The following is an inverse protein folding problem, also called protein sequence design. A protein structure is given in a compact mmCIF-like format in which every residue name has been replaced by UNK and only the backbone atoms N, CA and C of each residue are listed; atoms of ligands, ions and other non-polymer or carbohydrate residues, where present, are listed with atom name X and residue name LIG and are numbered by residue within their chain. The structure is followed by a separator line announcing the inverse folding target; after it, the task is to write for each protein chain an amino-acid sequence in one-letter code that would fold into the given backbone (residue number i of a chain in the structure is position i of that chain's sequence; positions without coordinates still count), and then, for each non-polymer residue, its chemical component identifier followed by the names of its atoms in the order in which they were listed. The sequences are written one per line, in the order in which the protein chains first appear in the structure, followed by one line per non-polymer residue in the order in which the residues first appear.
data_IF_303386390463
#
_entry.id   IF_303386390463
#
_cell.length_a   1.000
_cell.length_b   1.000
_cell.length_c   1.000
_cell.angle_alpha   90.00
_cell.angle_beta   90.00
_cell.angle_gamma   90.00
#
_symmetry.space_group_name_H-M   'P 1'
#
loop_
_entity.id
_entity.type
_entity.pdbx_description
1 polymer ?
#
# COMPACT_ATOMS: atom_id res chain seq x y z
N UNK A 1 8.89 -7.90 24.83
CA UNK A 1 8.14 -7.00 24.06
C UNK A 1 9.03 -5.81 23.54
N UNK A 2 8.27 -5.51 22.42
CA UNK A 2 9.00 -4.08 21.54
C UNK A 2 7.97 -3.01 21.52
N UNK A 3 8.10 -1.53 21.96
CA UNK A 3 7.42 -0.61 21.19
C UNK A 3 8.22 0.22 20.40
N UNK A 4 7.65 0.39 19.39
CA UNK A 4 8.10 1.45 18.53
C UNK A 4 7.36 2.28 17.95
N UNK A 5 7.67 3.67 18.06
CA UNK A 5 8.18 4.81 17.93
C UNK A 5 8.06 5.26 16.53
N UNK A 6 7.21 5.57 15.22
CA UNK A 6 8.09 6.17 13.85
C UNK A 6 7.15 7.46 13.49
N UNK A 7 8.09 8.51 13.57
CA UNK A 7 7.35 10.03 12.88
C UNK A 7 8.56 10.42 11.85
N UNK A 8 7.63 10.63 10.54
CA UNK A 8 8.30 11.12 9.65
C UNK A 8 7.56 12.44 9.05
N UNK A 9 8.47 13.42 8.44
CA UNK A 9 7.84 15.00 7.85
C UNK A 9 8.44 14.97 6.86
N UNK A 10 7.72 14.94 5.68
CA UNK A 10 7.84 15.86 4.69
C UNK A 10 7.50 17.27 4.11
N UNK A 11 8.51 17.80 3.92
CA UNK A 11 8.25 19.51 3.32
C UNK A 11 8.91 19.63 2.10
N UNK A 12 7.22 19.82 1.43
CA UNK A 12 8.06 19.95 -0.67
C UNK A 12 7.45 21.57 -0.63
N UNK A 13 8.43 21.21 -1.42
CA UNK A 13 7.98 23.56 -2.29
C UNK A 13 7.69 23.49 -3.40
N UNK A 14 7.08 23.53 -4.08
CA UNK A 14 7.34 23.67 -5.94
C UNK A 14 7.14 25.41 -6.15
N UNK A 15 8.03 25.80 -6.86
CA UNK A 15 8.02 27.18 -7.13
C UNK A 15 7.50 27.37 -8.91
N UNK A 16 6.87 28.04 -9.45
CA UNK A 16 6.61 28.25 -10.76
C UNK A 16 6.77 30.18 -11.05
N UNK A 17 7.92 30.50 -11.67
CA UNK A 17 8.21 31.64 -11.90
C UNK A 17 7.10 32.41 -12.92
N UNK A 18 7.11 33.64 -12.65
CA UNK A 18 5.86 34.57 -13.45
C UNK A 18 6.18 34.00 -14.99
N UNK A 19 6.78 33.53 -15.77
CA UNK A 19 7.16 33.20 -17.33
C UNK A 19 7.09 31.68 -17.53
N UNK A 20 6.66 30.91 -16.22
CA UNK A 20 6.13 29.70 -16.56
C UNK A 20 4.66 29.49 -17.46
N UNK A 21 4.44 28.75 -18.73
CA UNK A 21 3.31 28.43 -19.17
C UNK A 21 2.19 28.14 -18.42
N UNK A 22 2.35 27.30 -17.27
CA UNK A 22 0.84 26.93 -16.81
C UNK A 22 0.90 28.28 -16.33
N UNK A 23 1.40 28.74 -15.29
CA UNK A 23 0.76 29.73 -14.24
C UNK A 23 0.44 31.23 -15.33
N UNK A 24 1.26 31.48 -16.12
CA UNK A 24 0.33 32.40 -17.09
C UNK A 24 -1.07 31.96 -17.65
N UNK A 25 -1.00 30.53 -18.03
CA UNK A 25 -2.62 30.48 -19.08
C UNK A 25 -3.59 30.24 -17.79
N UNK A 26 -3.18 29.73 -16.46
CA UNK A 26 -3.64 30.21 -15.00
C UNK A 26 -4.22 31.47 -15.14
N UNK A 27 -3.36 32.88 -15.24
CA UNK A 27 -3.72 33.99 -14.92
C UNK A 27 -4.87 34.51 -15.80
N UNK A 28 -4.52 34.14 -17.16
CA UNK A 28 -5.15 34.25 -18.31
C UNK A 28 -6.81 34.12 -18.13
N UNK A 29 -6.93 32.53 -17.72
CA UNK A 29 -8.12 32.14 -17.91
C UNK A 29 -8.54 32.64 -16.84
N UNK A 30 -8.51 32.41 -15.35
CA UNK A 30 -8.73 33.31 -13.98
C UNK A 30 -9.29 34.91 -14.26
N UNK A 31 -9.13 35.78 -15.04
CA UNK A 31 -9.39 36.90 -15.59
C UNK A 31 -10.82 37.12 -15.76
N UNK A 32 -11.40 38.33 -15.42
CA UNK A 32 -12.41 38.58 -15.43
C UNK A 32 -12.77 40.28 -16.00
N UNK A 33 -13.65 40.72 -16.46
CA UNK A 33 -14.21 42.08 -16.49
C UNK A 33 -14.80 42.59 -15.01
N UNK A 34 -14.00 43.66 -15.08
CA UNK A 34 -15.14 44.56 -13.88
C UNK A 34 -15.36 45.96 -14.41
N UNK A 35 -16.77 46.42 -15.37
CA UNK A 35 -17.14 47.14 -16.18
C UNK A 35 -15.77 46.92 -17.43
N UNK A 36 -15.45 48.14 -18.21
CA UNK A 36 -14.00 47.85 -19.29
C UNK A 36 -13.07 47.50 -18.68
N UNK A 37 -12.63 47.19 -17.67
CA UNK A 37 -11.78 47.06 -16.71
C UNK A 37 -11.61 45.48 -17.03
N UNK A 38 -10.65 44.82 -17.56
CA UNK A 38 -10.21 43.40 -17.30
C UNK A 38 -8.71 42.90 -16.23
N UNK A 39 -9.83 42.11 -15.25
CA UNK A 39 -8.80 42.21 -14.36
C UNK A 39 -7.92 40.99 -13.71
N UNK A 40 -7.37 40.70 -13.36
CA UNK A 40 -6.39 39.80 -13.41
C UNK A 40 -6.80 39.08 -11.76
N UNK A 41 -7.40 37.81 -11.53
CA UNK A 41 -7.26 37.61 -10.56
C UNK A 41 -6.40 36.78 -9.49
N UNK A 42 -5.12 36.13 -10.81
CA UNK A 42 -4.12 36.04 -10.08
C UNK A 42 -2.89 37.35 -10.62
N UNK A 43 -2.70 38.29 -9.27
CA UNK A 43 -1.56 38.89 -9.34
C UNK A 43 -0.09 38.31 -9.98
N UNK A 44 0.63 39.37 -10.58
CA UNK A 44 1.71 39.97 -11.28
C UNK A 44 2.83 38.71 -10.04
N UNK A 45 3.40 38.14 -10.26
CA UNK A 45 4.54 37.08 -9.47
C UNK A 45 4.37 35.51 -10.37
N UNK A 46 5.53 34.94 -9.10
CA UNK A 46 5.48 33.63 -8.57
C UNK A 46 3.81 32.85 -8.33
N UNK A 47 4.52 31.26 -8.25
CA UNK A 47 3.23 30.56 -7.76
C UNK A 47 3.77 29.77 -6.65
N UNK A 48 4.22 30.00 -5.34
CA UNK A 48 4.73 29.15 -4.59
C UNK A 48 3.69 28.24 -3.94
N UNK A 49 3.76 26.92 -4.14
CA UNK A 49 2.89 25.62 -3.54
C UNK A 49 3.95 25.00 -2.05
N UNK A 50 3.46 25.00 -1.05
CA UNK A 50 3.73 24.40 -0.04
C UNK A 50 3.26 22.87 0.49
N UNK A 51 3.73 21.75 0.47
CA UNK A 51 3.36 20.97 1.24
C UNK A 51 3.83 19.99 1.64
N UNK A 52 3.34 19.97 3.21
CA UNK A 52 3.45 19.61 4.10
C UNK A 52 3.10 18.65 5.14
N UNK A 53 3.54 17.28 4.62
CA UNK A 53 3.47 15.65 5.46
C UNK A 53 3.64 14.89 6.43
N UNK A 54 3.48 14.65 7.45
CA UNK A 54 3.31 14.07 8.93
C UNK A 54 2.94 12.40 9.03
N UNK A 55 4.18 11.48 9.04
CA UNK A 55 3.30 10.29 8.98
C UNK A 55 3.60 10.01 10.77
N UNK A 56 3.07 9.67 11.51
CA UNK A 56 3.26 8.81 12.52
C UNK A 56 2.84 7.53 12.85
N UNK A 57 3.73 6.80 13.35
CA UNK A 57 3.24 5.12 13.85
C UNK A 57 3.65 4.99 15.20
N UNK A 58 2.41 4.39 15.61
CA UNK A 58 3.08 3.21 17.21
C UNK A 58 2.96 2.17 16.99
N UNK A 59 3.43 1.02 17.33
CA UNK A 59 3.65 -0.09 16.67
C UNK A 59 3.96 -0.68 18.34
N UNK A 60 2.97 -1.87 19.28
CA UNK A 60 3.44 -2.13 19.96
C UNK A 60 3.39 -3.67 19.65
N UNK A 61 4.97 -4.64 20.28
CA UNK A 61 4.78 -6.43 19.61
C UNK A 61 5.36 -7.03 20.48
N UNK A 62 4.79 -8.03 20.83
CA UNK A 62 5.18 -8.85 21.90
C UNK A 62 5.41 -10.56 21.10
N UNK A 63 6.64 -11.19 21.34
CA UNK A 63 6.65 -12.09 20.99
C UNK A 63 7.65 -12.79 21.71
N UNK A 64 7.34 -14.31 21.75
CA UNK A 64 8.00 -15.51 22.25
C UNK A 64 8.95 -16.02 21.44
N UNK A 65 10.03 -16.95 21.26
CA UNK A 65 11.11 -17.83 20.70
C UNK A 65 11.23 -19.05 21.65
N UNK A 66 11.39 -20.14 20.61
CA UNK A 66 11.70 -21.08 21.70
C UNK A 66 12.53 -21.97 20.55
N UNK A 67 13.62 -22.55 20.67
CA UNK A 67 14.69 -23.17 19.71
C UNK A 67 15.45 -24.24 20.32
N UNK A 68 15.21 -25.15 19.85
CA UNK A 68 15.75 -26.80 21.08
C UNK A 68 16.69 -27.89 19.70
N UNK A 69 17.57 -28.53 20.21
CA UNK A 69 17.99 -29.18 19.42
C UNK A 69 18.36 -30.77 20.27
N UNK A 70 17.38 -31.69 20.08
CA UNK A 70 17.17 -32.58 20.97
C UNK A 70 18.03 -34.24 20.26
N UNK A 71 19.02 -34.55 20.95
CA UNK A 71 19.78 -35.45 20.54
C UNK A 71 20.71 -35.53 19.44
N UNK A 72 21.36 -34.27 19.01
CA UNK A 72 21.65 -33.97 18.02
C UNK A 72 21.22 -33.68 16.46
N UNK A 73 20.03 -34.02 16.90
CA UNK A 73 19.09 -35.00 15.37
C UNK A 73 17.77 -34.48 15.47
N UNK A 74 17.36 -33.79 16.39
CA UNK A 74 16.20 -33.39 16.16
C UNK A 74 16.00 -31.73 16.30
N UNK A 75 15.67 -30.86 15.59
CA UNK A 75 15.82 -29.22 15.06
C UNK A 75 14.44 -28.59 15.46
N UNK A 76 14.35 -28.25 16.46
CA UNK A 76 12.99 -26.95 16.40
C UNK A 76 12.99 -26.00 16.55
N UNK A 77 12.66 -25.19 16.16
CA UNK A 77 12.61 -23.68 16.22
C UNK A 77 10.99 -23.58 16.13
N UNK A 78 10.21 -22.64 17.04
CA UNK A 78 9.03 -21.93 17.17
C UNK A 78 9.03 -20.51 17.54
N UNK A 79 8.34 -19.89 16.88
CA UNK A 79 7.87 -18.61 17.14
C UNK A 79 6.65 -18.05 16.97
N UNK A 80 5.69 -17.29 18.14
CA UNK A 80 4.98 -16.81 18.36
C UNK A 80 4.55 -15.37 18.84
N UNK A 81 4.05 -14.91 18.02
CA UNK A 81 3.30 -13.47 18.81
C UNK A 81 2.47 -12.83 18.62
N UNK A 82 2.54 -11.48 18.82
CA UNK A 82 1.24 -10.24 18.28
C UNK A 82 1.68 -9.00 18.21
N UNK A 83 1.34 -8.32 17.01
CA UNK A 83 1.27 -6.91 16.85
C UNK A 83 0.07 -6.02 16.79
N UNK A 84 0.29 -5.24 17.26
CA UNK A 84 -0.54 -3.96 17.06
C UNK A 84 0.07 -2.77 16.49
N UNK A 85 -0.34 -1.75 15.73
CA UNK A 85 -0.03 -0.95 14.90
C UNK A 85 -0.98 0.00 14.61
N UNK A 86 -0.83 1.76 15.01
CA UNK A 86 -1.84 2.29 14.03
C UNK A 86 -1.14 3.49 13.60
N UNK A 87 -1.28 4.13 12.71
CA UNK A 87 -0.72 4.67 11.30
C UNK A 87 -2.11 5.94 11.65
N UNK A 88 -0.99 7.37 11.56
CA UNK A 88 -1.78 8.77 11.74
C UNK A 88 -0.86 9.08 10.23
N UNK A 89 -1.58 9.99 8.96
CA UNK A 89 -1.20 10.79 8.07
C UNK A 89 -1.93 11.94 7.88
N UNK A 90 -1.22 12.61 8.17
CA UNK A 90 -1.85 14.53 8.34
C UNK A 90 -0.38 14.88 6.91
N UNK A 91 -1.58 15.55 5.72
CA UNK A 91 -0.66 16.71 4.70
C UNK A 91 -1.23 18.09 4.69
N UNK A 92 -0.75 18.53 4.76
CA UNK A 92 -1.43 20.06 4.57
C UNK A 92 -0.74 20.49 3.30
N UNK A 93 -1.72 21.09 2.58
CA UNK A 93 -1.00 22.04 1.49
C UNK A 93 -1.60 23.53 1.15
N UNK A 94 -0.67 24.51 0.85
CA UNK A 94 -0.85 25.67 0.88
C UNK A 94 -0.48 26.34 -0.82
N UNK A 95 -1.37 27.04 -1.27
CA UNK A 95 -0.55 27.74 -2.89
C UNK A 95 -0.81 29.35 -2.73
N UNK A 96 0.26 30.23 -2.77
CA UNK A 96 0.49 31.28 -2.73
C UNK A 96 0.46 31.83 -4.19
N UNK A 97 0.17 32.95 -4.58
CA UNK A 97 0.35 33.82 -6.06
C UNK A 97 0.99 34.88 -5.93
N UNK A 98 1.61 35.40 -6.89
CA UNK A 98 2.13 36.49 -6.69
C UNK A 98 3.56 36.70 -5.94
N UNK A 99 4.08 35.57 -5.77
CA UNK A 99 5.06 35.51 -5.20
C UNK A 99 6.54 35.65 -5.45
N UNK A 100 7.29 36.87 -4.67
CA UNK A 100 8.55 37.35 -4.90
C UNK A 100 9.36 36.50 -4.21
N UNK A 101 10.51 35.87 -5.11
CA UNK A 101 11.43 34.54 -4.37
C UNK A 101 12.67 35.48 -3.56
N UNK A 102 12.91 37.06 -4.23
CA UNK A 102 13.37 38.18 -3.54
C UNK A 102 13.10 38.78 -2.09
N UNK A 103 11.58 38.98 -1.72
CA UNK A 103 11.41 39.46 -0.87
C UNK A 103 10.67 38.05 -0.07
N UNK A 104 10.27 37.00 -0.50
CA UNK A 104 9.49 36.26 0.24
C UNK A 104 8.34 36.65 0.60
N UNK A 105 7.62 37.30 -0.19
CA UNK A 105 6.13 38.05 -0.29
C UNK A 105 5.34 37.13 -1.03
N UNK A 106 3.62 37.61 -0.75
CA UNK A 106 3.00 36.98 -1.84
C UNK A 106 1.86 37.81 -1.84
N UNK A 107 1.38 38.37 -3.05
CA UNK A 107 0.10 39.48 -3.02
C UNK A 107 -0.80 38.73 -3.32
N UNK A 108 -2.54 39.41 -2.85
CA UNK A 108 -3.34 39.08 -2.52
C UNK A 108 -4.52 38.75 -4.30
N UNK A 109 -5.41 37.86 -3.81
CA UNK A 109 -5.72 37.43 -4.71
C UNK A 109 -7.18 38.61 -5.16
N UNK A 110 -7.39 39.10 -6.06
CA UNK A 110 -8.23 39.62 -6.61
C UNK A 110 -9.68 38.93 -6.79
N UNK A 111 -10.69 38.41 -5.83
CA UNK A 111 -11.48 37.70 -6.47
C UNK A 111 -13.02 38.70 -6.69
N UNK A 112 -13.77 38.23 -7.74
CA UNK A 112 -14.74 38.73 -8.34
C UNK A 112 -15.63 39.13 -7.40
N UNK A 113 -16.17 37.82 -6.31
CA UNK A 113 -17.37 37.79 -5.66
C UNK A 113 -16.65 36.48 -4.30
N UNK A 114 -17.58 36.38 -3.86
CA UNK A 114 -17.03 35.73 -2.30
C UNK A 114 -17.89 34.13 -2.85
N UNK A 115 -18.23 33.99 -3.93
CA UNK A 115 -18.52 32.33 -4.62
C UNK A 115 -17.45 31.96 -5.01
N UNK A 116 -16.29 32.69 -6.26
CA UNK A 116 -15.23 32.81 -6.63
C UNK A 116 -13.97 32.38 -5.43
N UNK A 117 -14.67 33.39 -4.52
CA UNK A 117 -12.85 32.65 -3.60
C UNK A 117 -12.98 31.54 -2.80
N UNK A 118 -14.55 31.23 -2.38
CA UNK A 118 -14.91 29.76 -2.20
C UNK A 118 -14.64 28.64 -2.97
N UNK A 119 -14.59 29.15 -4.26
CA UNK A 119 -14.03 27.95 -4.80
C UNK A 119 -12.52 27.55 -5.22
N UNK A 120 -11.54 28.12 -4.49
CA UNK A 120 -10.03 28.53 -4.77
C UNK A 120 -9.88 28.11 -3.49
N UNK A 121 -9.21 26.42 -3.38
CA UNK A 121 -9.17 26.22 -2.26
C UNK A 121 -7.12 26.44 -2.34
N UNK A 122 -7.32 27.30 -1.61
CA UNK A 122 -5.71 27.89 -1.37
C UNK A 122 -5.01 27.07 -0.29
N UNK A 123 -5.93 26.31 0.51
CA UNK A 123 -5.54 25.69 1.33
C UNK A 123 -5.85 24.56 1.26
N UNK A 124 -5.68 23.37 2.17
CA UNK A 124 -6.08 21.89 1.71
C UNK A 124 -5.41 20.76 3.06
N UNK A 125 -6.14 20.84 3.78
CA UNK A 125 -5.75 19.65 4.63
C UNK A 125 -6.40 18.08 4.73
N UNK A 126 -5.89 17.06 4.72
CA UNK A 126 -6.00 15.83 4.64
C UNK A 126 -5.90 15.03 6.04
N UNK A 127 -6.74 13.98 6.88
CA UNK A 127 -6.05 13.46 7.79
C UNK A 127 -6.80 12.03 7.44
N UNK A 128 -5.79 10.62 7.46
CA UNK A 128 -6.09 9.06 7.67
C UNK A 128 -5.37 8.81 8.52
N UNK A 129 -6.16 7.67 9.30
CA UNK A 129 -6.17 6.80 10.75
C UNK A 129 -6.58 5.55 9.95
N UNK A 130 -5.61 4.60 10.54
CA UNK A 130 -5.72 3.04 10.07
C UNK A 130 -5.25 2.43 11.40
N UNK A 131 -5.69 1.27 11.69
CA UNK A 131 -5.22 0.46 13.13
C UNK A 131 -5.32 -1.10 12.38
N UNK A 132 -4.17 -1.48 12.87
CA UNK A 132 -4.02 -3.42 12.28
C UNK A 132 -3.52 -4.19 13.15
N UNK A 133 -4.33 -4.79 13.61
CA UNK A 133 -3.87 -6.57 14.61
C UNK A 133 -3.63 -7.44 14.02
N UNK A 134 -2.56 -7.97 14.79
CA UNK A 134 -1.62 -9.41 14.07
C UNK A 134 -1.56 -10.34 15.00
N UNK A 135 -1.84 -11.25 14.55
CA UNK A 135 -1.63 -12.70 15.59
C UNK A 135 -0.86 -13.52 14.64
N UNK A 136 0.14 -14.05 14.99
CA UNK A 136 1.07 -14.79 13.67
C UNK A 136 1.96 -16.09 14.62
N UNK A 137 2.10 -17.27 14.27
CA UNK A 137 3.34 -17.91 14.67
C UNK A 137 3.34 -18.64 13.52
N UNK A 138 5.22 -19.24 13.73
CA UNK A 138 5.87 -20.02 12.57
C UNK A 138 6.18 -21.13 13.52
N UNK A 139 6.97 -22.24 13.08
CA UNK A 139 7.64 -23.07 13.32
C UNK A 139 8.44 -23.87 12.31
N UNK A 140 9.52 -24.08 12.32
CA UNK A 140 10.21 -25.05 11.47
C UNK A 140 10.68 -26.50 12.37
N UNK A 141 10.69 -27.37 12.08
CA UNK A 141 11.37 -28.77 12.19
C UNK A 141 12.89 -29.30 11.26
N UNK A 142 13.68 -29.20 11.68
CA UNK A 142 14.40 -30.28 11.27
C UNK A 142 14.77 -31.54 11.38
N UNK A 143 15.12 -32.65 10.65
CA UNK A 143 15.56 -33.93 11.02
C UNK A 143 16.59 -33.95 10.13
N UNK A 144 17.69 -34.51 11.07
CA UNK A 144 19.16 -35.17 10.99
C UNK A 144 19.94 -34.16 9.80
N UNK A 145 19.75 -32.76 9.59
CA UNK A 145 20.13 -31.86 8.97
C UNK A 145 19.69 -32.12 7.46
N UNK A 146 18.63 -32.64 7.35
CA UNK A 146 18.53 -33.84 5.89
C UNK A 146 17.22 -32.95 5.57
N UNK A 147 16.19 -33.02 6.29
CA UNK A 147 14.93 -33.01 6.06
C UNK A 147 14.27 -31.81 6.90
N UNK A 148 13.90 -30.78 6.51
CA UNK A 148 12.84 -29.56 7.17
C UNK A 148 12.11 -29.17 6.75
N UNK A 149 10.94 -29.04 7.74
CA UNK A 149 9.24 -28.69 7.55
C UNK A 149 9.34 -27.72 8.30
N UNK A 150 8.78 -26.63 7.49
CA UNK A 150 8.74 -25.36 7.95
C UNK A 150 7.11 -25.29 7.71
N UNK A 151 6.36 -24.09 8.64
CA UNK A 151 5.07 -23.81 8.71
C UNK A 151 4.78 -22.18 9.64
N UNK A 152 3.66 -21.51 8.78
CA UNK A 152 3.52 -20.54 9.41
C UNK A 152 2.14 -20.05 9.46
N UNK A 153 1.54 -19.42 10.37
CA UNK A 153 -0.07 -19.04 10.05
C UNK A 153 0.34 -17.57 10.87
N UNK A 154 -1.04 -16.70 10.04
CA UNK A 154 -1.26 -15.20 11.15
C UNK A 154 -2.34 -15.16 10.46
N UNK A 155 -2.57 -14.06 11.12
CA UNK A 155 -4.24 -13.48 11.46
C UNK A 155 -3.97 -12.10 11.08
N UNK A 156 -4.59 -11.15 10.57
CA UNK A 156 -4.12 -9.90 10.21
C UNK A 156 -5.94 -9.25 10.39
N UNK A 157 -5.73 -8.17 10.83
CA UNK A 157 -7.43 -7.33 11.47
C UNK A 157 -6.77 -5.92 10.81
N UNK A 158 -7.66 -5.20 10.41
CA UNK A 158 -7.54 -3.94 9.58
C UNK A 158 -8.47 -3.40 10.17
N UNK A 159 -9.06 -2.22 10.45
CA UNK A 159 -10.04 -1.07 10.22
C UNK A 159 -10.37 -0.50 9.06
N UNK A 160 -9.85 -0.97 8.46
CA UNK A 160 -10.11 -0.52 6.71
C UNK A 160 -11.16 -1.31 6.02
N UNK A 161 -11.59 -2.69 6.38
CA UNK A 161 -12.38 -3.59 5.41
C UNK A 161 -13.06 -4.23 6.75
N UNK A 162 -14.23 -4.56 6.49
CA UNK A 162 -15.28 -5.25 7.78
C UNK A 162 -16.41 -4.51 8.40
N UNK A 163 -17.36 -3.76 7.05
CA UNK A 163 -18.26 -3.87 7.71
C UNK A 163 -18.99 -5.04 7.95
N UNK A 164 -18.75 -6.49 7.53
CA UNK A 164 -19.22 -7.61 7.78
C UNK A 164 -18.09 -8.16 8.62
N UNK A 165 -18.24 -8.32 9.46
CA UNK A 165 -17.29 -8.88 10.52
C UNK A 165 -16.22 -10.31 10.41
N UNK A 166 -16.78 -10.95 9.14
CA UNK A 166 -16.17 -12.16 8.67
C UNK A 166 -15.27 -12.02 7.75
N UNK A 167 -15.33 -10.47 7.11
CA UNK A 167 -14.13 -10.37 6.13
C UNK A 167 -13.16 -9.35 6.45
N UNK A 168 -13.44 -9.16 7.88
CA UNK A 168 -12.50 -8.31 8.93
C UNK A 168 -11.00 -9.07 8.99
N UNK A 169 -11.04 -10.06 9.34
CA UNK A 169 -9.70 -11.00 9.44
C UNK A 169 -9.81 -11.58 8.14
N UNK A 170 -7.99 -12.10 7.60
CA UNK A 170 -7.91 -12.83 6.79
C UNK A 170 -6.78 -13.69 7.53
N UNK A 171 -6.96 -15.13 7.58
CA UNK A 171 -6.33 -15.81 7.78
C UNK A 171 -5.33 -16.14 6.81
N UNK A 172 -3.37 -15.91 7.25
CA UNK A 172 -2.87 -16.38 5.97
C UNK A 172 -1.53 -17.49 6.61
N UNK A 173 -1.47 -18.27 5.56
CA UNK A 173 -0.58 -19.56 5.64
C UNK A 173 0.31 -19.60 5.54
N UNK A 174 1.85 -20.66 5.25
CA UNK A 174 2.51 -21.27 4.42
C UNK A 174 3.00 -22.25 5.28
N UNK A 175 3.58 -23.26 3.96
CA UNK A 175 4.44 -24.31 4.61
C UNK A 175 5.03 -24.70 3.34
N UNK A 176 6.43 -25.19 4.09
CA UNK A 176 7.45 -25.04 3.63
C UNK A 176 8.55 -26.71 3.71
N UNK A 177 8.62 -27.88 2.40
CA UNK A 177 9.85 -28.52 2.80
C UNK A 177 11.05 -28.45 1.74
N UNK A 178 11.54 -28.55 2.91
CA UNK A 178 13.56 -28.79 1.97
C UNK A 178 14.19 -29.96 2.62
N UNK A 179 14.53 -30.40 1.20
CA UNK A 179 15.48 -31.50 1.26
C UNK A 179 16.70 -31.20 1.16
N UNK A 180 17.76 -31.84 1.93
CA UNK A 180 18.77 -31.78 1.69
C UNK A 180 19.56 -33.14 1.12
N UNK A 181 19.64 -33.31 -0.10
CA UNK A 181 19.90 -34.76 -0.61
C UNK A 181 21.25 -35.09 -0.66
N UNK A 182 22.01 -33.65 -0.80
CA UNK A 182 23.47 -33.85 -0.77
C UNK A 182 24.20 -34.62 0.87
N UNK A 183 23.17 -34.73 1.88
CA UNK A 183 23.42 -35.02 3.04
C UNK A 183 23.05 -36.60 3.25
N UNK A 184 22.38 -37.10 2.18
CA UNK A 184 22.10 -38.29 2.19
C UNK A 184 23.12 -39.62 2.14
N UNK A 185 23.08 -40.29 3.13
CA UNK A 185 24.30 -41.51 3.07
C UNK A 185 24.92 -42.12 1.44
N UNK A 186 24.20 -41.93 0.44
CA UNK A 186 24.44 -42.61 -0.94
C UNK A 186 25.11 -41.27 -1.73
N UNK A 187 24.55 -39.79 -1.20
CA UNK A 187 25.08 -39.10 -2.04
C UNK A 187 26.36 -38.27 -1.36
N UNK A 188 26.39 -38.26 -0.22
CA UNK A 188 27.62 -37.65 0.49
C UNK A 188 29.15 -38.46 0.24
N UNK A 189 28.95 -39.81 -0.33
CA UNK A 189 30.15 -40.14 -0.82
C UNK A 189 30.53 -39.59 -1.94
N UNK A 190 29.99 -39.36 -3.04
CA UNK A 190 30.47 -37.91 -3.83
C UNK A 190 30.85 -37.09 -3.70
N UNK A 191 32.07 -36.62 -3.51
CA UNK A 191 32.68 -35.54 -3.02
C UNK A 191 32.80 -34.41 -3.77
N UNK A 192 32.41 -34.82 -5.04
CA UNK A 192 32.41 -33.53 -6.25
C UNK A 192 30.88 -33.09 -5.82
N UNK A 193 30.11 -33.36 -5.35
CA UNK A 193 28.70 -32.71 -4.65
C UNK A 193 28.75 -31.93 -3.42
N UNK A 194 28.94 -30.93 -3.80
CA UNK A 194 28.73 -29.48 -2.07
C UNK A 194 27.12 -29.32 -1.68
N UNK A 195 26.39 -29.34 -2.61
CA UNK A 195 25.24 -29.18 -1.80
C UNK A 195 24.22 -29.54 -3.60
N UNK A 196 22.94 -30.75 -2.77
CA UNK A 196 21.79 -30.74 -3.71
C UNK A 196 20.92 -30.37 -2.45
N UNK A 197 19.73 -29.94 -3.08
CA UNK A 197 18.52 -29.55 -2.17
C UNK A 197 17.63 -29.81 -3.03
N UNK A 198 16.03 -29.82 -2.80
CA UNK A 198 14.94 -30.02 -3.43
C UNK A 198 14.24 -29.16 -2.50
N UNK A 199 13.48 -27.79 -3.02
CA UNK A 199 12.55 -27.11 -1.97
C UNK A 199 11.49 -26.97 -2.52
N UNK A 200 10.57 -26.89 -1.53
CA UNK A 200 9.18 -26.61 -1.81
C UNK A 200 8.22 -26.15 -0.80
N UNK A 201 7.21 -24.81 -1.35
CA UNK A 201 6.60 -24.46 -0.61
C UNK A 201 5.52 -23.78 -1.37
N UNK A 202 4.05 -23.74 -0.44
CA UNK A 202 2.76 -23.18 -0.96
C UNK A 202 2.07 -22.28 0.39
N UNK A 203 2.00 -20.99 -0.15
CA UNK A 203 1.55 -20.05 0.65
C UNK A 203 0.26 -19.49 0.01
N UNK A 204 -0.09 -18.77 1.21
CA UNK A 204 -1.45 -17.79 0.84
C UNK A 204 -1.17 -16.66 1.28
N UNK A 205 -0.74 -15.97 0.89
CA UNK A 205 -1.21 -14.37 1.42
C UNK A 205 -2.25 -13.34 1.03
N UNK A 206 -2.39 -12.21 1.72
CA UNK A 206 -3.66 -11.08 1.43
C UNK A 206 -2.65 -9.87 1.03
N UNK A 207 -3.14 -9.04 0.44
CA UNK A 207 -3.50 -7.75 0.69
C UNK A 207 -4.35 -6.66 0.84
N UNK A 208 -4.59 -5.59 0.99
CA UNK A 208 -5.06 -4.67 1.52
C UNK A 208 -5.49 -3.38 0.55
N UNK A 209 -6.53 -3.29 -0.61
CA UNK A 209 -6.03 -1.76 -0.84
C UNK A 209 -6.78 -0.82 0.13
N UNK A 210 -5.75 0.15 0.26
CA UNK A 210 -6.28 1.28 1.50
C UNK A 210 -6.77 2.00 0.53
N UNK A 211 -7.21 2.33 -0.55
CA UNK A 211 -7.97 3.62 -1.24
C UNK A 211 -9.40 3.30 -1.54
N UNK A 212 -9.52 1.99 -1.15
CA UNK A 212 -10.82 1.43 -1.71
C UNK A 212 -11.74 1.49 -0.12
N UNK A 213 -13.00 2.21 0.22
CA UNK A 213 -13.72 1.95 1.51
C UNK A 213 -14.80 1.52 1.14
N UNK A 214 -15.44 0.71 1.92
CA UNK A 214 -16.48 -0.44 2.12
C UNK A 214 -17.88 0.40 2.51
N UNK A 215 -17.50 1.85 2.95
CA UNK A 215 -18.56 2.98 3.43
C UNK A 215 -18.70 3.73 2.16
N UNK A 216 -19.88 4.43 2.09
CA UNK A 216 -20.58 6.08 1.54
C UNK A 216 -19.47 6.64 1.18
N UNK A 217 -18.75 7.43 0.52
CA UNK A 217 -17.83 8.38 0.78
C UNK A 217 -18.75 9.33 -0.01
N UNK A 218 -18.62 10.57 0.25
CA UNK A 218 -19.08 12.03 -0.28
C UNK A 218 -17.88 13.08 -0.35
N UNK A 219 -18.30 14.11 -1.02
CA UNK A 219 -17.68 15.21 -0.76
C UNK A 219 -18.57 16.64 -0.90
N UNK A 220 -18.12 17.16 -0.03
CA UNK A 220 -18.44 18.39 0.28
C UNK A 220 -18.39 19.52 -1.03
N UNK A 221 -19.56 20.15 -1.61
CA UNK A 221 -19.93 21.12 -3.02
C UNK A 221 -20.63 22.00 -2.44
N UNK A 222 -20.94 22.41 -3.62
CA UNK A 222 -21.74 23.29 -4.05
C UNK A 222 -22.89 23.30 -4.90
N UNK A 223 -23.75 23.06 -5.13
CA UNK A 223 -25.01 23.20 -6.56
C UNK A 223 -25.44 24.32 -6.90
N UNK A 224 -25.84 24.51 -8.17
CA UNK A 224 -26.50 25.69 -8.39
C UNK A 224 -28.01 24.77 -8.78
N UNK A 225 -29.12 25.02 -8.25
CA UNK A 225 -30.25 24.14 -8.32
C UNK A 225 -31.27 24.90 -9.83
N UNK A 226 -30.99 26.63 -9.39
CA UNK A 226 -31.69 27.59 -10.08
C UNK A 226 -30.48 28.55 -10.14
N UNK A 227 -30.88 29.10 -11.16
CA UNK A 227 -29.95 30.46 -11.55
C UNK A 227 -29.90 31.21 -10.24
N UNK A 228 -28.38 31.31 -10.22
CA UNK A 228 -28.16 32.37 -9.07
C UNK A 228 -27.91 31.76 -7.68
N UNK A 229 -28.78 30.48 -7.20
CA UNK A 229 -28.85 30.11 -6.42
C UNK A 229 -27.21 29.18 -5.95
N UNK A 230 -26.84 29.18 -4.18
CA UNK A 230 -25.87 28.12 -4.43
C UNK A 230 -25.75 27.50 -3.19
N UNK A 231 -26.50 26.05 -3.17
CA UNK A 231 -26.72 25.27 -2.20
C UNK A 231 -25.20 24.24 -1.47
N UNK A 232 -24.91 24.62 -0.54
CA UNK A 232 -24.46 23.54 0.06
C UNK A 232 -24.95 22.06 -0.07
N UNK A 233 -24.13 20.88 -0.98
CA UNK A 233 -24.50 19.60 -1.17
C UNK A 233 -23.22 18.93 -0.59
N UNK A 234 -23.69 17.67 -0.90
CA UNK A 234 -23.14 16.19 -0.44
C UNK A 234 -23.16 15.53 -1.48
N UNK A 235 -21.86 15.11 -2.78
CA UNK A 235 -21.38 14.82 -3.53
C UNK A 235 -21.79 13.15 -3.27
N UNK A 236 -22.42 12.24 -3.15
CA UNK A 236 -21.57 10.94 -2.84
C UNK A 236 -20.74 10.00 -4.57
N UNK A 237 -19.93 9.80 -4.00
CA UNK A 237 -18.52 9.33 -5.43
C UNK A 237 -18.66 7.64 -5.67
N UNK A 238 -18.66 6.96 -4.77
CA UNK A 238 -18.80 5.73 -4.18
C UNK A 238 -19.58 5.11 -3.69
N UNK A 239 -20.10 4.11 -4.54
CA UNK A 239 -21.70 2.85 -4.17
C UNK A 239 -20.44 2.61 -2.98
N UNK A 240 -21.49 2.12 -1.84
CA UNK A 240 -21.17 1.42 -0.21
C UNK A 240 -20.84 -0.28 -1.08
N UNK A 241 -20.07 -1.03 -0.28
CA UNK A 241 -19.98 -2.82 -1.06
C UNK A 241 -19.40 -2.83 1.14
N UNK A 242 -20.71 -3.02 1.31
CA UNK A 242 -20.18 -3.97 2.92
C UNK A 242 -19.37 -5.53 2.80
N UNK A 243 -19.30 -5.74 1.51
CA UNK A 243 -18.53 -6.95 0.86
C UNK A 243 -16.98 -7.21 0.46
N UNK A 244 -16.52 -5.70 0.55
CA UNK A 244 -15.19 -5.70 0.47
C UNK A 244 -14.32 -6.63 1.05
N UNK A 245 -13.40 -7.06 0.65
CA UNK A 245 -12.81 -7.88 1.49
C UNK A 245 -10.95 -7.83 0.95
N UNK A 246 -10.11 -8.76 1.93
CA UNK A 246 -8.82 -8.74 1.17
C UNK A 246 -8.43 -9.28 -0.12
N UNK A 247 -8.00 -9.08 -0.61
CA UNK A 247 -7.40 -9.74 -2.44
C UNK A 247 -6.16 -11.08 -1.63
N UNK A 248 -6.34 -11.99 -2.63
CA UNK A 248 -5.82 -13.01 -2.07
C UNK A 248 -4.65 -13.45 -3.08
N UNK A 249 -3.53 -14.02 -3.08
CA UNK A 249 -2.90 -15.37 -3.73
C UNK A 249 -2.06 -15.74 -3.02
N UNK A 250 -2.68 -16.85 -3.51
CA UNK A 250 -1.60 -18.53 -3.17
C UNK A 250 -0.17 -18.74 -4.51
N UNK A 251 0.24 -19.27 -4.02
CA UNK A 251 2.05 -19.17 -4.41
C UNK A 251 2.26 -20.76 -4.18
N UNK A 252 2.79 -21.31 -5.09
CA UNK A 252 3.31 -22.63 -5.65
C UNK A 252 4.90 -22.22 -5.80
N UNK A 253 5.83 -22.86 -5.15
CA UNK A 253 7.22 -22.66 -5.65
C UNK A 253 7.91 -23.47 -5.68
N UNK A 254 8.65 -24.48 -6.29
CA UNK A 254 9.72 -25.52 -6.62
C UNK A 254 11.07 -25.24 -6.69
N UNK A 255 12.39 -25.43 -6.37
CA UNK A 255 13.10 -25.16 -6.33
C UNK A 255 14.72 -25.78 -6.25
N UNK A 256 15.43 -26.22 -7.54
CA UNK A 256 16.75 -27.09 -6.78
C UNK A 256 17.82 -26.22 -6.76
N UNK A 257 18.60 -26.28 -6.00
CA UNK A 257 20.05 -26.23 -5.71
C UNK A 257 20.68 -27.01 -5.79
N UNK A 258 21.52 -26.50 -6.49
CA UNK A 258 23.11 -27.77 -6.92
C UNK A 258 24.27 -26.83 -7.50
N UNK A 259 25.39 -27.53 -6.06
CA UNK A 259 26.61 -26.97 -5.90
C UNK A 259 27.68 -28.11 -6.29
N UNK A 260 28.81 -27.66 -7.10
CA UNK A 260 29.74 -28.89 -7.34
C UNK A 260 31.22 -28.58 -7.23
N UNK A 261 32.65 -29.07 -6.94
CA UNK A 261 33.57 -28.67 -7.43
C UNK A 261 34.29 -27.69 -6.75
N UNK A 262 34.19 -28.03 -4.56
CA UNK A 262 34.05 -26.79 -3.65
C UNK A 262 33.17 -25.81 -4.42
N UNK A 263 32.28 -25.64 -4.34
CA UNK A 263 31.37 -24.33 -5.09
C UNK A 263 31.63 -23.64 -6.31
N UNK A 264 32.66 -24.44 -7.15
CA UNK A 264 33.32 -23.41 -8.33
C UNK A 264 31.77 -23.42 -9.23
N UNK A 265 30.80 -24.34 -8.98
CA UNK A 265 29.88 -23.70 -9.94
C UNK A 265 28.69 -23.91 -8.89
N UNK A 266 27.64 -22.92 -9.15
CA UNK A 266 26.45 -23.19 -7.90
C UNK A 266 25.37 -22.80 -9.20
N UNK A 267 24.61 -23.67 -9.34
CA UNK A 267 22.64 -23.59 -10.54
C UNK A 267 21.52 -23.91 -8.90
N UNK A 268 20.86 -22.42 -9.44
CA UNK A 268 19.31 -22.47 -8.55
C UNK A 268 18.38 -22.27 -9.49
N UNK A 269 17.49 -23.45 -9.61
CA UNK A 269 16.32 -23.31 -10.68
C UNK A 269 15.32 -22.92 -9.85
N UNK A 270 14.45 -22.14 -9.69
CA UNK A 270 13.28 -22.14 -9.31
C UNK A 270 11.86 -22.30 -10.33
N UNK A 271 10.93 -22.46 -10.34
CA UNK A 271 9.93 -22.50 -10.57
C UNK A 271 8.49 -21.94 -9.66
N UNK A 272 7.74 -21.11 -10.26
CA UNK A 272 6.79 -20.69 -9.47
C UNK A 272 5.59 -20.36 -10.24
N UNK A 273 4.59 -20.66 -9.51
CA UNK A 273 3.13 -20.22 -10.07
C UNK A 273 2.45 -19.58 -9.01
N UNK A 274 1.42 -18.25 -9.25
CA UNK A 274 0.59 -17.31 -8.09
C UNK A 274 -0.23 -17.14 -9.22
N UNK A 275 -1.43 -17.74 -8.18
CA UNK A 275 -2.80 -16.78 -8.39
C UNK A 275 -3.53 -16.18 -7.62
N UNK A 276 -3.54 -14.86 -7.87
CA UNK A 276 -4.22 -14.31 -7.44
C UNK A 276 -6.01 -14.54 -7.34
N UNK A 277 -6.90 -14.24 -6.44
CA UNK A 277 -8.42 -13.96 -6.15
C UNK A 277 -8.30 -12.78 -5.45
N UNK A 278 -10.21 -13.03 -5.84
CA UNK A 278 -10.53 -11.80 -5.35
C UNK A 278 -10.00 -10.18 -5.20
N UNK A 279 -9.27 -10.14 -6.28
CA UNK A 279 -8.45 -9.04 -6.62
C UNK A 279 -9.74 -7.96 -6.39
N UNK A 280 -9.40 -6.37 -6.08
CA UNK A 280 -10.80 -5.57 -6.02
C UNK A 280 -10.37 -4.45 -7.73
N UNK A 281 -11.36 -4.63 -7.74
CA UNK A 281 -11.80 -3.63 -9.54
C UNK A 281 -13.20 -3.02 -9.78
N UNK A 282 -13.40 -2.28 -10.33
CA UNK A 282 -14.29 -1.46 -10.68
C UNK A 282 -15.46 -2.35 -12.04
N UNK A 283 -16.14 -2.50 -11.06
CA UNK A 283 -17.48 -3.05 -11.59
C UNK A 283 -18.65 -2.09 -12.60
N UNK A 284 -18.80 -2.10 -13.76
CA UNK A 284 -19.98 -1.20 -14.11
C UNK A 284 -21.18 -1.58 -13.58
N UNK A 285 -22.27 -0.56 -13.48
CA UNK A 285 -23.41 -0.94 -12.61
C UNK A 285 -24.48 -0.23 -13.27
N UNK A 286 -25.74 -0.68 -13.50
CA UNK A 286 -26.91 0.10 -14.70
C UNK A 286 -27.11 1.53 -13.61
N UNK A 287 -27.66 2.28 -14.55
CA UNK A 287 -27.53 3.57 -13.91
C UNK A 287 -28.82 3.73 -13.22
N UNK A 288 -29.63 3.14 -13.22
CA UNK A 288 -30.76 2.99 -12.38
C UNK A 288 -30.46 2.88 -10.51
N UNK A 289 -29.17 2.56 -10.37
CA UNK A 289 -28.91 2.66 -9.11
C UNK A 289 -27.80 3.61 -8.16
N UNK A 290 -28.09 5.07 -9.48
CA UNK A 290 -27.29 5.96 -9.15
C UNK A 290 -26.20 6.26 -9.23
N UNK A 291 -25.08 5.09 -9.63
CA UNK A 291 -24.02 5.12 -9.44
C UNK A 291 -22.88 4.69 -10.81
N UNK A 292 -21.95 5.22 -11.53
CA UNK A 292 -21.70 4.37 -12.74
C UNK A 292 -21.20 3.00 -12.14
N UNK A 293 -20.31 3.26 -11.24
CA UNK A 293 -19.39 1.78 -10.92
C UNK A 293 -19.53 1.78 -9.63
N UNK A 294 -18.68 0.48 -8.95
CA UNK A 294 -18.56 0.06 -7.72
C UNK A 294 -17.54 -0.95 -7.29
N UNK A 295 -16.78 -0.85 -6.78
CA UNK A 295 -15.65 -1.43 -6.30
C UNK A 295 -15.88 -2.95 -5.65
N UNK A 296 -15.61 -3.85 -6.63
CA UNK A 296 -15.74 -5.35 -6.14
C UNK A 296 -14.92 -6.40 -5.97
N UNK A 297 -14.59 -7.31 -5.65
CA UNK A 297 -13.59 -8.45 -5.77
C UNK A 297 -13.94 -9.46 -6.33
N UNK A 298 -13.59 -9.15 -8.00
CA UNK A 298 -13.77 -9.74 -8.47
C UNK A 298 -13.42 -10.27 -9.43
N UNK A 299 -12.09 -10.23 -9.36
CA UNK A 299 -10.93 -10.32 -10.60
C UNK A 299 -10.05 -11.34 -10.23
N UNK A 300 -9.15 -11.77 -11.09
CA UNK A 300 -8.20 -12.91 -10.85
C UNK A 300 -7.08 -12.87 -11.63
N UNK A 301 -6.02 -13.06 -11.37
CA UNK A 301 -4.70 -13.11 -12.49
C UNK A 301 -3.86 -14.72 -11.81
N UNK A 302 -3.22 -14.56 -12.79
CA UNK A 302 -1.97 -15.94 -12.93
C UNK A 302 -0.87 -15.50 -13.23
N UNK A 303 0.23 -15.82 -12.90
CA UNK A 303 1.70 -15.32 -12.86
C UNK A 303 2.42 -16.75 -12.58
N UNK A 304 3.16 -17.40 -13.71
CA UNK A 304 4.45 -18.33 -13.83
C UNK A 304 5.32 -18.13 -14.29
N UNK A 305 6.61 -18.64 -13.80
CA UNK A 305 7.74 -18.27 -14.55
C UNK A 305 8.86 -19.10 -14.21
N UNK A 306 9.79 -19.16 -14.51
CA UNK A 306 11.23 -20.31 -14.01
C UNK A 306 12.75 -19.09 -14.08
N UNK A 307 12.95 -19.31 -13.08
CA UNK A 307 13.99 -18.14 -13.07
C UNK A 307 15.59 -19.45 -12.58
N UNK A 308 16.13 -19.06 -13.27
CA UNK A 308 17.42 -19.50 -13.54
C UNK A 308 18.57 -18.64 -13.10
N UNK A 309 19.76 -19.06 -11.87
CA UNK A 309 20.98 -18.55 -11.26
C UNK A 309 21.96 -19.42 -11.90
N UNK A 310 23.04 -19.06 -12.22
CA UNK A 310 24.20 -19.93 -12.43
C UNK A 310 25.31 -18.91 -12.02
N UNK A 311 26.41 -19.26 -10.69
CA UNK A 311 27.45 -18.43 -10.74
C UNK A 311 28.79 -19.32 -10.75
#
# INVERSE_FOLDING_TARGET
SQVGVQWDQLSREEYAGTNSFNLRNQRENSAYYKGNDRIYLIPEGGMLKSTNSTTSQITWKVQGEYKNTFNDIHNIQIMAGSEIRKNWYENQASTGYGYDPKTLTFKNLEFRDSKQANEWKLKTKSFKENAFASFYANGSYTLMDRYTLGGSVRMDGSDLFGVDKKYRYLPIYSVSGLWRISNEPLINQFKWIDNLALRLSYGLQGNIDKNTSPFIVGTYGNISILPGSNEESITINSAPNSKLRWEKTASYNTGIDFSVFNQAINLSVDYYYRKGTDLIGNKMLPLENGFTSMAVNWASMKNQGIEINLQ
#
